data_IF_004279905774
#
_entry.id   IF_004279905774
#
_cell.length_a   1.000
_cell.length_b   1.000
_cell.length_c   1.000
_cell.angle_alpha   90.00
_cell.angle_beta   90.00
_cell.angle_gamma   90.00
#
_symmetry.space_group_name_H-M   'P 1'
#
loop_
_entity.id
_entity.type
_entity.pdbx_description
1 polymer ?
2 polymer ?
#
loop_
_entity_poly.entity_id
_entity_poly.type
_entity_poly.pdbx_seq_one_letter_code
_entity_poly.pdbx_strand_id
2 'polyribonucleotide' 'AACCGUAGGGGAACCUGCGGUU' ?
#
# COMPACT_ATOMS: atom_id res chain seq x y z
N UNK A 15 11.08 5.41 21.63
CA UNK A 15 12.48 5.55 21.04
C UNK A 15 12.33 5.28 19.53
N UNK A 16 11.89 6.32 18.81
CA UNK A 16 11.76 6.26 17.36
C UNK A 16 13.11 6.22 16.67
N UNK A 17 14.15 6.59 17.42
CA UNK A 17 15.53 6.57 16.94
C UNK A 17 15.84 5.29 16.17
N UNK A 18 15.68 4.15 16.83
CA UNK A 18 15.98 2.85 16.25
C UNK A 18 15.09 2.49 15.09
N UNK A 19 13.77 2.57 15.32
CA UNK A 19 12.77 2.11 14.38
C UNK A 19 12.78 2.87 13.04
N UNK A 20 13.03 4.17 13.08
CA UNK A 20 13.02 5.00 11.86
C UNK A 20 14.22 4.70 10.97
N UNK A 21 15.34 4.32 11.60
CA UNK A 21 16.53 3.90 10.88
C UNK A 21 16.26 2.64 10.07
N UNK A 22 15.63 1.65 10.71
CA UNK A 22 15.32 0.36 10.09
C UNK A 22 14.51 0.47 8.81
N UNK A 23 13.67 1.51 8.74
CA UNK A 23 12.80 1.74 7.58
C UNK A 23 13.61 2.23 6.39
N UNK A 24 14.49 3.21 6.63
CA UNK A 24 15.38 3.70 5.59
C UNK A 24 16.31 2.59 5.11
N UNK A 25 16.88 1.84 6.06
CA UNK A 25 17.74 0.69 5.78
C UNK A 25 17.08 -0.27 4.80
N UNK A 26 15.77 -0.47 4.96
CA UNK A 26 15.03 -1.43 4.17
C UNK A 26 14.77 -0.92 2.76
N UNK A 27 14.72 0.40 2.61
CA UNK A 27 14.48 1.02 1.30
C UNK A 27 15.60 0.78 0.29
N UNK A 28 16.83 0.60 0.78
CA UNK A 28 18.03 0.49 -0.07
C UNK A 28 18.16 1.69 -1.01
N UNK A 29 18.71 2.79 -0.51
CA UNK A 29 18.81 4.00 -1.32
C UNK A 29 20.15 4.12 -2.03
N UNK A 30 20.09 4.27 -3.35
CA UNK A 30 21.28 4.43 -4.17
C UNK A 30 21.32 5.78 -4.89
N UNK A 31 22.32 5.94 -5.75
CA UNK A 31 22.61 7.20 -6.43
C UNK A 31 21.39 7.86 -7.06
N UNK A 32 20.83 7.24 -8.09
CA UNK A 32 19.73 7.83 -8.85
C UNK A 32 18.34 7.54 -8.30
N UNK A 33 18.22 7.52 -6.97
CA UNK A 33 16.97 7.17 -6.31
C UNK A 33 16.07 8.36 -5.99
N UNK A 34 14.85 8.33 -6.53
CA UNK A 34 13.79 9.26 -6.15
C UNK A 34 12.95 8.55 -5.09
N UNK A 35 12.68 9.23 -3.98
CA UNK A 35 11.95 8.63 -2.86
C UNK A 35 10.89 9.59 -2.30
N UNK A 36 9.64 9.11 -2.25
CA UNK A 36 8.52 9.92 -1.81
C UNK A 36 7.99 9.46 -0.46
N UNK A 37 8.03 10.37 0.52
CA UNK A 37 7.48 10.12 1.84
C UNK A 37 6.00 10.52 1.83
N UNK A 38 5.14 9.69 2.40
CA UNK A 38 3.72 9.99 2.49
C UNK A 38 3.17 10.00 3.91
N UNK A 39 2.37 11.02 4.22
CA UNK A 39 1.74 11.17 5.53
C UNK A 39 2.75 11.38 6.63
N UNK A 40 3.28 12.60 6.73
CA UNK A 40 4.25 12.94 7.76
C UNK A 40 3.57 13.26 9.09
N UNK A 41 3.94 14.40 9.68
CA UNK A 41 3.37 14.85 10.95
C UNK A 41 4.24 14.56 12.16
N UNK A 42 5.51 14.23 11.90
CA UNK A 42 6.47 13.94 12.96
C UNK A 42 7.74 14.78 12.78
N UNK A 43 8.22 14.85 11.54
CA UNK A 43 9.41 15.64 11.20
C UNK A 43 10.64 14.77 10.98
N UNK A 44 11.05 14.07 12.03
CA UNK A 44 12.25 13.22 12.02
C UNK A 44 12.29 12.14 10.92
N UNK A 45 11.13 11.87 10.32
CA UNK A 45 11.01 10.91 9.21
C UNK A 45 11.91 11.31 8.04
N UNK A 46 11.80 12.55 7.60
CA UNK A 46 12.59 13.10 6.50
C UNK A 46 14.06 13.23 6.93
N UNK A 47 14.26 13.64 8.18
CA UNK A 47 15.59 13.85 8.76
C UNK A 47 16.48 12.63 8.56
N UNK A 48 15.97 11.45 8.90
CA UNK A 48 16.72 10.20 8.79
C UNK A 48 16.86 9.73 7.33
N UNK A 49 15.89 10.11 6.49
CA UNK A 49 15.93 9.76 5.08
C UNK A 49 16.99 10.57 4.33
N UNK A 50 17.10 11.85 4.69
CA UNK A 50 18.08 12.74 4.07
C UNK A 50 19.52 12.41 4.46
N UNK A 51 19.68 11.43 5.35
CA UNK A 51 21.00 10.93 5.73
C UNK A 51 21.47 9.85 4.75
N UNK A 52 20.61 9.51 3.79
CA UNK A 52 20.92 8.52 2.76
C UNK A 52 21.20 9.19 1.41
N UNK A 53 22.02 8.54 0.55
CA UNK A 53 22.38 9.09 -0.76
C UNK A 53 21.18 9.21 -1.72
N UNK A 54 20.42 10.29 -1.54
CA UNK A 54 19.20 10.53 -2.31
C UNK A 54 19.49 11.21 -3.64
N UNK A 55 18.45 11.38 -4.44
CA UNK A 55 18.49 12.26 -5.61
C UNK A 55 17.43 13.34 -5.46
N UNK A 56 16.18 12.94 -5.29
CA UNK A 56 15.08 13.88 -5.06
C UNK A 56 14.10 13.31 -4.02
N UNK A 57 13.71 14.13 -3.05
CA UNK A 57 12.79 13.68 -2.00
C UNK A 57 11.56 14.56 -1.92
N UNK A 58 10.38 13.93 -1.94
CA UNK A 58 9.11 14.64 -1.83
C UNK A 58 8.34 14.17 -0.59
N UNK A 59 8.06 15.10 0.31
CA UNK A 59 7.18 14.82 1.45
C UNK A 59 5.75 15.24 1.07
N UNK A 60 4.80 14.31 1.23
CA UNK A 60 3.40 14.64 1.04
C UNK A 60 2.69 14.75 2.39
N UNK A 61 2.43 15.99 2.80
CA UNK A 61 1.85 16.28 4.10
C UNK A 61 0.55 17.08 3.99
N UNK A 62 -0.50 16.55 4.62
CA UNK A 62 -1.83 17.14 4.60
C UNK A 62 -1.91 18.48 5.32
N UNK A 63 -1.08 18.64 6.35
CA UNK A 63 -1.09 19.85 7.19
C UNK A 63 -0.40 21.04 6.53
N UNK A 64 -1.07 22.20 6.62
CA UNK A 64 -0.56 23.47 6.08
C UNK A 64 0.40 24.18 7.04
N UNK A 65 0.46 23.68 8.28
CA UNK A 65 1.37 24.20 9.30
C UNK A 65 2.65 23.38 9.38
N UNK A 66 2.50 22.07 9.17
CA UNK A 66 3.62 21.13 9.20
C UNK A 66 4.55 21.30 8.00
N UNK A 67 3.95 21.59 6.84
CA UNK A 67 4.70 21.86 5.61
C UNK A 67 5.70 23.02 5.78
N UNK A 68 5.34 23.97 6.64
CA UNK A 68 6.19 25.11 6.97
C UNK A 68 7.42 24.69 7.78
N UNK A 69 7.38 23.49 8.36
CA UNK A 69 8.55 22.93 9.04
C UNK A 69 9.56 22.30 8.08
N UNK A 70 9.61 22.83 6.87
CA UNK A 70 10.70 22.59 5.94
C UNK A 70 11.84 23.56 6.26
N UNK A 71 11.55 24.48 7.18
CA UNK A 71 12.51 25.48 7.65
C UNK A 71 13.37 24.93 8.81
N UNK A 72 13.66 23.63 8.78
CA UNK A 72 14.54 22.99 9.76
C UNK A 72 16.01 23.16 9.39
N UNK A 73 16.43 22.49 8.31
CA UNK A 73 17.76 22.66 7.73
C UNK A 73 17.69 23.20 6.31
N UNK A 74 16.62 22.85 5.59
CA UNK A 74 16.33 23.39 4.27
C UNK A 74 17.34 23.03 3.20
N UNK A 75 17.71 21.74 3.17
CA UNK A 75 18.60 21.20 2.16
C UNK A 75 17.96 21.21 0.78
N UNK A 76 18.63 21.83 -0.19
CA UNK A 76 18.08 21.95 -1.54
C UNK A 76 18.26 20.64 -2.31
N UNK A 77 17.43 19.68 -1.95
CA UNK A 77 17.37 18.37 -2.57
C UNK A 77 16.04 17.74 -2.18
N UNK A 78 15.21 18.57 -1.54
CA UNK A 78 13.86 18.21 -1.13
C UNK A 78 12.86 18.90 -2.06
N UNK A 79 11.59 18.52 -1.95
CA UNK A 79 10.48 19.21 -2.61
C UNK A 79 9.19 18.82 -1.90
N UNK A 80 8.80 19.61 -0.91
CA UNK A 80 7.58 19.36 -0.12
C UNK A 80 6.33 19.77 -0.91
N UNK A 81 5.40 18.82 -1.03
CA UNK A 81 4.17 19.02 -1.81
C UNK A 81 2.91 18.96 -0.94
N UNK A 82 2.24 20.10 -0.80
CA UNK A 82 1.18 20.29 0.21
C UNK A 82 -0.14 19.54 0.04
N UNK A 83 -0.22 18.68 -0.99
CA UNK A 83 -1.45 17.95 -1.29
C UNK A 83 -1.66 16.74 -0.38
N UNK A 84 -2.76 16.01 -0.59
CA UNK A 84 -3.07 14.81 0.20
C UNK A 84 -2.62 13.52 -0.49
N UNK A 85 -2.01 12.64 0.30
CA UNK A 85 -1.35 11.43 -0.19
C UNK A 85 -2.31 10.34 -0.66
N UNK A 86 -3.57 10.44 -0.24
CA UNK A 86 -4.58 9.42 -0.54
C UNK A 86 -5.28 9.65 -1.89
N UNK A 87 -5.15 10.86 -2.43
CA UNK A 87 -5.73 11.19 -3.73
C UNK A 87 -4.71 11.84 -4.68
N UNK A 88 -3.44 11.45 -4.55
CA UNK A 88 -2.37 12.02 -5.35
C UNK A 88 -1.96 11.12 -6.52
N UNK A 89 -1.61 11.73 -7.68
CA UNK A 89 -1.01 10.98 -8.79
C UNK A 89 0.52 10.97 -8.72
N UNK A 90 1.08 9.79 -8.43
CA UNK A 90 2.52 9.65 -8.19
C UNK A 90 3.38 9.74 -9.47
N UNK A 91 2.86 9.19 -10.57
CA UNK A 91 3.61 9.12 -11.83
C UNK A 91 3.82 10.50 -12.46
N UNK A 92 3.30 11.53 -11.79
CA UNK A 92 3.54 12.92 -12.16
C UNK A 92 4.96 13.31 -11.82
N UNK A 93 5.56 12.59 -10.87
CA UNK A 93 6.87 12.92 -10.33
C UNK A 93 8.02 12.21 -11.04
N UNK A 94 7.99 10.87 -11.05
CA UNK A 94 9.10 10.10 -11.62
C UNK A 94 8.69 8.79 -12.27
N UNK A 95 9.65 8.21 -12.99
CA UNK A 95 9.43 6.94 -13.69
C UNK A 95 9.63 5.72 -12.78
N UNK A 96 10.61 5.79 -11.88
CA UNK A 96 10.83 4.75 -10.88
C UNK A 96 10.88 5.37 -9.49
N UNK A 97 9.82 5.15 -8.70
CA UNK A 97 9.68 5.79 -7.39
C UNK A 97 9.70 4.78 -6.25
N UNK A 98 10.09 5.25 -5.07
CA UNK A 98 10.18 4.39 -3.88
C UNK A 98 9.40 5.00 -2.72
N UNK A 99 8.08 4.86 -2.74
CA UNK A 99 7.22 5.46 -1.73
C UNK A 99 7.44 4.88 -0.34
N UNK A 100 7.67 5.77 0.61
CA UNK A 100 7.83 5.38 2.01
C UNK A 100 6.82 6.20 2.82
N UNK A 101 6.46 5.74 4.00
CA UNK A 101 5.59 6.51 4.88
C UNK A 101 4.98 5.75 6.03
N UNK A 102 5.04 6.36 7.21
CA UNK A 102 4.26 5.90 8.35
C UNK A 102 2.80 6.27 8.12
N UNK A 103 1.95 5.25 8.05
CA UNK A 103 0.54 5.45 7.70
C UNK A 103 -0.36 5.60 8.92
N UNK A 104 -1.05 6.75 9.03
CA UNK A 104 -2.02 6.97 10.10
C UNK A 104 -3.18 5.97 10.03
N UNK A 105 -3.56 5.46 11.19
CA UNK A 105 -4.56 4.39 11.36
C UNK A 105 -5.91 4.62 10.69
N UNK A 106 -6.32 5.88 10.58
CA UNK A 106 -7.64 6.23 10.02
C UNK A 106 -7.74 6.14 8.50
N UNK A 107 -6.72 6.65 7.80
CA UNK A 107 -6.73 6.72 6.34
C UNK A 107 -5.75 5.76 5.67
N UNK A 108 -5.15 4.88 6.45
CA UNK A 108 -4.15 3.92 5.97
C UNK A 108 -4.57 3.16 4.71
N UNK A 109 -5.84 2.75 4.68
CA UNK A 109 -6.40 1.99 3.56
C UNK A 109 -6.32 2.76 2.24
N UNK A 110 -6.63 4.05 2.31
CA UNK A 110 -6.73 4.92 1.14
C UNK A 110 -5.38 5.19 0.47
N UNK A 111 -4.35 5.35 1.29
CA UNK A 111 -2.98 5.54 0.78
C UNK A 111 -2.51 4.32 -0.01
N UNK A 112 -2.79 3.12 0.51
CA UNK A 112 -2.41 1.89 -0.16
C UNK A 112 -3.17 1.67 -1.46
N UNK A 113 -4.48 1.91 -1.43
CA UNK A 113 -5.31 1.85 -2.64
C UNK A 113 -4.72 2.81 -3.68
N UNK A 114 -4.46 4.04 -3.24
CA UNK A 114 -3.92 5.11 -4.08
C UNK A 114 -2.59 4.76 -4.73
N UNK A 115 -1.69 4.14 -3.96
CA UNK A 115 -0.35 3.83 -4.47
C UNK A 115 -0.34 2.73 -5.54
N UNK A 116 -1.16 1.70 -5.34
CA UNK A 116 -1.22 0.56 -6.26
C UNK A 116 -1.71 1.00 -7.63
N UNK A 117 -2.60 1.99 -7.64
CA UNK A 117 -3.05 2.62 -8.87
C UNK A 117 -1.89 3.09 -9.74
N UNK A 118 -0.78 3.41 -9.10
CA UNK A 118 0.41 3.87 -9.80
C UNK A 118 1.47 2.79 -9.97
N UNK A 119 1.04 1.52 -9.92
CA UNK A 119 1.94 0.36 -10.00
C UNK A 119 3.11 0.47 -10.99
N UNK A 120 2.88 1.13 -12.12
CA UNK A 120 3.87 1.24 -13.21
C UNK A 120 5.10 2.05 -12.81
N UNK A 121 4.90 3.07 -11.99
CA UNK A 121 6.00 3.96 -11.60
C UNK A 121 6.42 3.82 -10.13
N UNK A 122 6.11 2.68 -9.52
CA UNK A 122 6.51 2.39 -8.15
C UNK A 122 6.78 0.89 -7.94
N UNK A 123 8.04 0.46 -8.11
CA UNK A 123 8.42 -0.95 -7.89
C UNK A 123 8.49 -1.35 -6.41
N UNK A 124 8.69 -0.38 -5.52
CA UNK A 124 8.87 -0.70 -4.10
C UNK A 124 8.23 0.35 -3.19
N UNK A 125 7.54 -0.11 -2.16
CA UNK A 125 6.92 0.77 -1.17
C UNK A 125 6.96 0.16 0.24
N UNK A 126 7.38 0.95 1.21
CA UNK A 126 7.45 0.51 2.61
C UNK A 126 6.64 1.38 3.56
N UNK A 127 5.70 0.76 4.28
CA UNK A 127 4.78 1.48 5.16
C UNK A 127 4.75 0.94 6.60
N UNK A 128 4.53 1.85 7.54
CA UNK A 128 4.18 1.50 8.90
C UNK A 128 2.68 1.58 9.02
N UNK A 129 2.02 0.42 9.11
CA UNK A 129 0.56 0.37 9.16
C UNK A 129 0.08 -0.01 10.56
N UNK A 130 -0.66 -1.12 10.65
CA UNK A 130 -1.17 -1.63 11.91
C UNK A 130 -1.28 -3.16 11.80
N UNK A 131 -0.84 -3.87 12.83
CA UNK A 131 -0.72 -5.34 12.76
C UNK A 131 -1.95 -6.03 12.17
N UNK A 132 -3.13 -5.58 12.58
CA UNK A 132 -4.39 -6.08 12.02
C UNK A 132 -4.55 -5.72 10.54
N UNK A 133 -4.34 -4.44 10.23
CA UNK A 133 -4.40 -3.94 8.85
C UNK A 133 -3.39 -4.69 7.97
N UNK A 134 -2.20 -4.93 8.53
CA UNK A 134 -1.11 -5.62 7.85
C UNK A 134 -1.40 -7.10 7.62
N UNK A 135 -1.82 -7.80 8.67
CA UNK A 135 -2.13 -9.23 8.60
C UNK A 135 -3.28 -9.52 7.64
N UNK A 136 -4.20 -8.57 7.54
CA UNK A 136 -5.31 -8.62 6.59
C UNK A 136 -4.77 -8.56 5.18
N UNK A 137 -3.85 -7.64 4.93
CA UNK A 137 -3.26 -7.45 3.63
C UNK A 137 -2.43 -8.64 3.15
N UNK A 138 -1.79 -9.32 4.10
CA UNK A 138 -0.91 -10.45 3.80
C UNK A 138 -1.66 -11.63 3.18
N UNK A 139 -2.87 -11.88 3.66
CA UNK A 139 -3.65 -13.03 3.22
C UNK A 139 -3.81 -14.09 4.30
N UNK A 140 -2.70 -14.50 4.90
CA UNK A 140 -2.66 -15.61 5.87
C UNK A 140 -3.82 -15.62 6.87
N UNK A 141 -3.85 -14.62 7.76
CA UNK A 141 -5.06 -14.36 8.54
C UNK A 141 -6.04 -13.67 7.60
N UNK A 142 -7.29 -14.13 7.59
CA UNK A 142 -8.27 -13.85 6.51
C UNK A 142 -8.51 -12.38 6.12
N UNK A 143 -8.96 -12.19 4.87
CA UNK A 143 -8.75 -10.94 4.12
C UNK A 143 -10.00 -10.10 3.80
N UNK A 144 -9.74 -9.01 3.07
CA UNK A 144 -10.76 -8.20 2.43
C UNK A 144 -10.34 -8.01 0.97
N UNK A 145 -11.08 -7.17 0.25
CA UNK A 145 -10.82 -6.94 -1.19
C UNK A 145 -9.49 -6.22 -1.43
N UNK A 146 -9.18 -5.27 -0.53
CA UNK A 146 -8.01 -4.41 -0.67
C UNK A 146 -6.75 -5.25 -0.72
N UNK A 147 -6.74 -6.30 0.10
CA UNK A 147 -5.65 -7.27 0.17
C UNK A 147 -5.45 -7.94 -1.18
N UNK A 148 -6.54 -8.34 -1.82
CA UNK A 148 -6.50 -9.01 -3.11
C UNK A 148 -5.99 -8.05 -4.19
N UNK A 149 -6.43 -6.80 -4.10
CA UNK A 149 -6.03 -5.74 -5.02
C UNK A 149 -4.52 -5.53 -4.99
N UNK A 150 -3.95 -5.56 -3.78
CA UNK A 150 -2.50 -5.36 -3.58
C UNK A 150 -1.69 -6.57 -4.06
N UNK A 151 -2.00 -7.75 -3.52
CA UNK A 151 -1.30 -8.98 -3.85
C UNK A 151 -1.38 -9.33 -5.33
N UNK A 152 -2.31 -8.69 -6.04
CA UNK A 152 -2.40 -8.84 -7.48
C UNK A 152 -1.17 -8.24 -8.17
N UNK A 153 -0.72 -7.09 -7.68
CA UNK A 153 0.37 -6.35 -8.31
C UNK A 153 1.65 -6.23 -7.47
N UNK A 154 1.58 -6.65 -6.20
CA UNK A 154 2.74 -6.61 -5.31
C UNK A 154 2.88 -7.87 -4.49
N UNK A 155 4.03 -8.00 -3.83
CA UNK A 155 4.21 -8.98 -2.76
C UNK A 155 4.33 -8.22 -1.43
N UNK A 156 3.45 -8.58 -0.50
CA UNK A 156 3.47 -8.00 0.84
C UNK A 156 4.41 -8.81 1.73
N UNK A 157 5.34 -8.13 2.39
CA UNK A 157 6.31 -8.79 3.25
C UNK A 157 6.39 -8.14 4.61
N UNK A 158 6.29 -8.98 5.65
CA UNK A 158 6.36 -8.55 7.03
C UNK A 158 7.80 -8.21 7.36
N UNK A 159 8.05 -6.94 7.65
CA UNK A 159 9.40 -6.49 7.95
C UNK A 159 9.73 -6.71 9.43
N UNK A 160 8.98 -6.04 10.31
CA UNK A 160 9.14 -6.20 11.77
C UNK A 160 7.95 -5.65 12.56
N UNK A 161 7.80 -6.13 13.78
CA UNK A 161 6.74 -5.67 14.69
C UNK A 161 7.24 -4.48 15.49
N UNK A 162 6.32 -3.58 15.85
CA UNK A 162 6.66 -2.45 16.72
C UNK A 162 5.68 -2.37 17.90
N UNK A 163 6.15 -2.71 19.11
CA UNK A 163 5.37 -2.65 20.36
C UNK A 163 5.00 -1.23 20.79
N UNK A 164 3.85 -1.07 21.50
CA UNK A 164 3.33 0.24 21.92
C UNK A 164 4.21 0.97 22.93
N UNK A 165 5.36 1.45 22.46
CA UNK A 165 6.32 2.17 23.30
C UNK A 165 7.28 2.96 22.42
N UNK A 166 7.50 2.48 21.20
CA UNK A 166 8.42 3.12 20.25
C UNK A 166 7.78 4.31 19.52
N UNK A 167 6.54 4.63 19.89
CA UNK A 167 5.82 5.76 19.31
C UNK A 167 5.83 6.92 20.30
N UNK A 168 5.24 8.04 19.88
CA UNK A 168 5.22 9.25 20.70
C UNK A 168 4.56 8.96 22.07
N UNK A 169 3.30 8.49 22.08
CA UNK A 169 2.77 7.88 23.29
C UNK A 169 2.65 6.35 23.15
N UNK A 170 2.22 5.65 24.21
CA UNK A 170 1.90 4.22 24.07
C UNK A 170 0.43 4.01 23.67
N UNK A 171 0.18 3.60 22.40
CA UNK A 171 -1.20 3.41 21.92
C UNK A 171 -1.76 2.02 22.26
N UNK A 172 -3.00 1.77 21.83
CA UNK A 172 -3.71 0.52 22.14
C UNK A 172 -3.42 -0.61 21.15
N UNK A 173 -2.67 -0.30 20.09
CA UNK A 173 -2.30 -1.28 19.07
C UNK A 173 -0.78 -1.44 18.92
N UNK A 174 -0.37 -2.61 18.43
CA UNK A 174 1.05 -2.88 18.15
C UNK A 174 1.27 -2.99 16.64
N UNK A 175 1.51 -1.85 16.02
CA UNK A 175 1.64 -1.76 14.55
C UNK A 175 2.91 -2.40 14.00
N UNK A 176 2.88 -2.71 12.70
CA UNK A 176 3.96 -3.43 12.02
C UNK A 176 4.41 -2.77 10.72
N UNK A 177 5.66 -3.03 10.34
CA UNK A 177 6.24 -2.48 9.12
C UNK A 177 6.10 -3.48 7.99
N UNK A 178 5.62 -3.01 6.84
CA UNK A 178 5.42 -3.88 5.68
C UNK A 178 6.19 -3.38 4.47
N UNK A 179 6.75 -4.33 3.71
CA UNK A 179 7.47 -4.04 2.48
C UNK A 179 6.66 -4.57 1.30
N UNK A 180 6.50 -3.73 0.29
CA UNK A 180 5.75 -4.11 -0.90
C UNK A 180 6.65 -4.06 -2.11
N UNK A 181 7.05 -5.24 -2.58
CA UNK A 181 7.85 -5.35 -3.80
C UNK A 181 6.96 -5.72 -4.98
N UNK A 182 7.20 -5.08 -6.13
CA UNK A 182 6.33 -5.25 -7.28
C UNK A 182 6.40 -6.66 -7.86
N UNK A 183 5.22 -7.27 -8.01
CA UNK A 183 5.08 -8.56 -8.64
C UNK A 183 3.68 -8.71 -9.23
N UNK A 184 3.50 -8.16 -10.43
CA UNK A 184 2.24 -8.30 -11.17
C UNK A 184 2.00 -9.78 -11.50
N UNK A 185 0.95 -10.33 -10.88
CA UNK A 185 0.67 -11.76 -10.93
C UNK A 185 0.00 -12.18 -12.25
N UNK A 186 -0.97 -11.39 -12.71
CA UNK A 186 -1.55 -11.54 -14.03
C UNK A 186 -1.90 -10.17 -14.63
N UNK A 187 -1.83 -10.05 -15.99
CA UNK A 187 -2.03 -8.76 -16.66
C UNK A 187 -3.45 -8.22 -16.51
N UNK A 188 -3.57 -6.94 -16.16
CA UNK A 188 -4.86 -6.30 -15.93
C UNK A 188 -4.87 -4.91 -16.58
N UNK A 189 -5.78 -4.71 -17.53
CA UNK A 189 -5.82 -3.48 -18.34
C UNK A 189 -6.34 -2.25 -17.58
N UNK A 190 -7.55 -2.33 -17.02
CA UNK A 190 -8.09 -1.22 -16.22
C UNK A 190 -8.22 -1.59 -14.75
N UNK A 191 -7.46 -0.89 -13.91
CA UNK A 191 -7.41 -1.19 -12.48
C UNK A 191 -8.72 -0.82 -11.79
N UNK A 192 -9.32 0.30 -12.19
CA UNK A 192 -10.61 0.72 -11.63
C UNK A 192 -11.69 -0.30 -11.96
N UNK A 193 -11.68 -0.79 -13.19
CA UNK A 193 -12.54 -1.88 -13.64
C UNK A 193 -12.34 -3.10 -12.75
N UNK A 194 -11.08 -3.36 -12.42
CA UNK A 194 -10.71 -4.47 -11.56
C UNK A 194 -11.14 -4.25 -10.11
N UNK A 195 -11.02 -3.00 -9.62
CA UNK A 195 -11.45 -2.67 -8.26
C UNK A 195 -12.96 -2.90 -8.12
N UNK A 196 -13.73 -2.32 -9.06
CA UNK A 196 -15.17 -2.49 -9.11
C UNK A 196 -15.54 -3.97 -9.07
N UNK A 197 -14.73 -4.81 -9.72
CA UNK A 197 -14.95 -6.25 -9.72
C UNK A 197 -14.81 -6.88 -8.35
N UNK A 198 -13.76 -6.51 -7.62
CA UNK A 198 -13.53 -7.07 -6.28
C UNK A 198 -14.58 -6.61 -5.26
N UNK A 199 -14.99 -5.35 -5.39
CA UNK A 199 -16.04 -4.80 -4.55
C UNK A 199 -17.37 -5.52 -4.77
N UNK A 200 -17.58 -5.99 -5.99
CA UNK A 200 -18.76 -6.76 -6.33
C UNK A 200 -18.71 -8.16 -5.74
N UNK A 201 -17.51 -8.75 -5.63
CA UNK A 201 -17.39 -10.11 -5.07
C UNK A 201 -17.38 -10.09 -3.55
N UNK A 202 -16.76 -9.07 -2.97
CA UNK A 202 -16.61 -9.00 -1.52
C UNK A 202 -17.82 -8.41 -0.80
N UNK A 203 -18.62 -7.63 -1.54
CA UNK A 203 -19.91 -7.13 -1.06
C UNK A 203 -20.73 -8.30 -0.50
N UNK A 204 -21.23 -8.15 0.72
CA UNK A 204 -22.00 -9.20 1.39
C UNK A 204 -21.26 -10.53 1.49
N UNK A 205 -20.12 -10.50 2.17
CA UNK A 205 -19.18 -11.62 2.29
C UNK A 205 -19.83 -13.00 2.35
N UNK A 206 -20.71 -13.18 3.34
CA UNK A 206 -21.27 -14.48 3.69
C UNK A 206 -22.22 -15.13 2.69
N UNK A 207 -22.56 -14.43 1.60
CA UNK A 207 -23.41 -14.99 0.53
C UNK A 207 -22.62 -15.92 -0.39
N UNK A 208 -23.32 -16.83 -1.05
CA UNK A 208 -22.70 -17.73 -2.03
C UNK A 208 -22.33 -16.98 -3.30
N UNK A 209 -21.24 -17.42 -3.93
CA UNK A 209 -20.77 -16.81 -5.17
C UNK A 209 -21.85 -16.73 -6.25
N UNK A 210 -22.62 -17.81 -6.39
CA UNK A 210 -23.68 -17.92 -7.38
C UNK A 210 -24.62 -16.71 -7.40
N UNK A 211 -24.96 -16.22 -6.20
CA UNK A 211 -25.82 -15.04 -6.02
C UNK A 211 -25.20 -13.77 -6.62
N UNK A 212 -23.90 -13.58 -6.40
CA UNK A 212 -23.21 -12.34 -6.76
C UNK A 212 -22.76 -12.31 -8.22
N UNK A 213 -22.39 -13.47 -8.76
CA UNK A 213 -21.89 -13.57 -10.14
C UNK A 213 -22.67 -14.62 -10.90
N UNK A 214 -22.86 -14.38 -12.20
CA UNK A 214 -23.51 -15.34 -13.09
C UNK A 214 -22.83 -16.71 -12.98
N UNK A 215 -23.64 -17.74 -12.73
CA UNK A 215 -23.16 -19.11 -12.54
C UNK A 215 -22.40 -19.67 -13.75
N UNK A 216 -22.87 -19.30 -14.95
CA UNK A 216 -22.23 -19.68 -16.22
C UNK A 216 -20.71 -19.49 -16.23
N UNK A 217 -20.20 -18.61 -15.36
CA UNK A 217 -18.78 -18.29 -15.28
C UNK A 217 -18.09 -18.92 -14.08
N UNK A 218 -18.84 -19.14 -13.00
CA UNK A 218 -18.33 -19.85 -11.83
C UNK A 218 -18.04 -21.30 -12.20
N UNK A 219 -18.99 -21.90 -12.92
CA UNK A 219 -18.84 -23.24 -13.48
C UNK A 219 -17.66 -23.29 -14.46
N UNK A 220 -17.44 -22.17 -15.15
CA UNK A 220 -16.34 -22.03 -16.11
C UNK A 220 -14.98 -22.22 -15.42
N UNK A 221 -14.81 -21.56 -14.28
CA UNK A 221 -13.64 -21.76 -13.43
C UNK A 221 -13.81 -23.01 -12.57
N UNK A 222 -12.80 -23.33 -11.77
CA UNK A 222 -12.87 -24.47 -10.85
C UNK A 222 -13.68 -24.17 -9.59
N UNK A 223 -14.31 -23.01 -9.58
CA UNK A 223 -15.03 -22.50 -8.41
C UNK A 223 -16.44 -23.09 -8.29
N UNK A 224 -16.70 -23.76 -7.18
CA UNK A 224 -18.06 -24.22 -6.86
C UNK A 224 -18.97 -23.01 -6.61
N UNK A 225 -20.10 -22.93 -7.34
CA UNK A 225 -21.00 -21.77 -7.27
C UNK A 225 -21.59 -21.51 -5.88
N UNK A 226 -21.86 -22.58 -5.13
CA UNK A 226 -22.42 -22.47 -3.79
C UNK A 226 -21.33 -22.31 -2.72
N UNK A 227 -20.13 -21.94 -3.15
CA UNK A 227 -19.03 -21.65 -2.24
C UNK A 227 -19.09 -20.19 -1.80
N UNK A 228 -18.21 -19.83 -0.87
CA UNK A 228 -18.16 -18.49 -0.28
C UNK A 228 -16.90 -17.75 -0.71
N UNK A 229 -16.97 -16.43 -0.78
CA UNK A 229 -15.88 -15.60 -1.32
C UNK A 229 -14.56 -15.70 -0.54
N UNK A 230 -14.64 -16.19 0.70
CA UNK A 230 -13.47 -16.32 1.57
C UNK A 230 -12.60 -17.50 1.18
N UNK A 231 -13.23 -18.58 0.71
CA UNK A 231 -12.53 -19.81 0.32
C UNK A 231 -11.68 -19.66 -0.94
N UNK A 232 -11.94 -18.59 -1.70
CA UNK A 232 -11.17 -18.29 -2.90
C UNK A 232 -9.73 -17.92 -2.58
N UNK A 233 -8.87 -18.02 -3.58
CA UNK A 233 -7.46 -17.65 -3.44
C UNK A 233 -6.92 -17.13 -4.77
N UNK A 234 -6.10 -16.09 -4.69
CA UNK A 234 -5.55 -15.37 -5.86
C UNK A 234 -5.89 -15.91 -7.24
N UNK A 235 -5.34 -17.06 -7.61
CA UNK A 235 -5.56 -17.69 -8.91
C UNK A 235 -7.04 -17.81 -9.28
N UNK A 236 -7.89 -18.07 -8.28
CA UNK A 236 -9.34 -18.07 -8.46
C UNK A 236 -9.82 -16.72 -9.00
N UNK A 237 -9.40 -15.65 -8.33
CA UNK A 237 -9.75 -14.27 -8.72
C UNK A 237 -9.29 -13.93 -10.13
N UNK A 238 -8.16 -14.49 -10.54
CA UNK A 238 -7.65 -14.29 -11.90
C UNK A 238 -8.44 -15.09 -12.91
N UNK A 239 -8.59 -16.39 -12.66
CA UNK A 239 -9.29 -17.31 -13.56
C UNK A 239 -10.58 -16.73 -14.13
N UNK A 240 -11.40 -16.13 -13.27
CA UNK A 240 -12.71 -15.66 -13.68
C UNK A 240 -12.76 -14.21 -14.14
N UNK A 241 -11.82 -13.39 -13.67
CA UNK A 241 -11.74 -12.02 -14.18
C UNK A 241 -11.40 -11.98 -15.66
N UNK A 242 -10.45 -12.82 -16.08
CA UNK A 242 -10.06 -12.89 -17.48
C UNK A 242 -11.24 -13.26 -18.39
N UNK A 243 -12.31 -13.75 -17.77
CA UNK A 243 -13.57 -14.05 -18.46
C UNK A 243 -14.53 -12.87 -18.40
N UNK A 244 -14.42 -12.07 -17.33
CA UNK A 244 -15.34 -10.95 -17.08
C UNK A 244 -15.29 -9.88 -18.17
N UNK A 245 -14.10 -9.32 -18.42
CA UNK A 245 -13.96 -8.35 -19.50
C UNK A 245 -13.92 -9.06 -20.87
N UNK A 246 -14.40 -10.30 -20.89
CA UNK A 246 -14.42 -11.18 -22.07
C UNK A 246 -13.02 -11.58 -22.57
N UNK A 247 -12.97 -12.26 -23.72
CA UNK A 247 -11.73 -12.77 -24.27
C UNK A 247 -11.74 -12.69 -25.80
#
# INVERSE_FOLDING_TARGET
>A
SMVRLKKSFGQHLLVSEGVLKKIAEELNIEEGNTVVEVGGGTGNLTKVLLQHPLKKLYVIELDREMVENLKSIGDERLEVINEDASKFPFCSLGKELKVVGNLPYNVASLIIENTVYNKDCVPLAVFMVQKEVAEKLQGKKDTGWLSVFVRTFYDVNYVMTVPPRFFVPPPKVQSAVIKLVKNEKFPVKDLKNYKKFLTKIFQNRRKVLRKKIPEELLKEAGINPDARVEQLSLEDFFKLYRLIEDSGE
#
